data_IF_849863535940
#
_entry.id   IF_849863535940
#
_cell.length_a   1.000
_cell.length_b   1.000
_cell.length_c   1.000
_cell.angle_alpha   90.00
_cell.angle_beta   90.00
_cell.angle_gamma   90.00
#
_symmetry.space_group_name_H-M   'P 1'
#
loop_
_entity.id
_entity.type
_entity.pdbx_description
1 polymer ?
#
# COMPACT_ATOMS: atom_id res chain seq x y z
N UNK A 1 13.22 -32.24 -0.33
CA UNK A 1 14.02 -31.57 -1.14
C UNK A 1 13.07 -30.60 -2.06
N UNK A 2 12.14 -30.64 -2.08
CA UNK A 2 10.74 -29.31 -1.66
C UNK A 2 11.14 -28.23 -1.26
N UNK A 3 11.46 -28.15 -0.16
CA UNK A 3 11.31 -26.55 1.10
C UNK A 3 12.96 -26.23 0.65
N UNK A 4 13.72 -26.67 0.21
CA UNK A 4 15.06 -26.18 0.09
C UNK A 4 15.04 -25.28 -1.07
N UNK A 5 14.32 -25.70 -2.14
CA UNK A 5 14.00 -25.10 -3.27
C UNK A 5 12.95 -24.07 -3.55
N UNK A 6 12.02 -24.34 -2.92
CA UNK A 6 11.07 -23.12 -2.49
C UNK A 6 11.38 -21.48 -1.49
N UNK A 7 12.42 -22.27 -0.74
CA UNK A 7 13.41 -21.29 0.48
C UNK A 7 14.23 -20.53 -0.61
N UNK A 8 14.75 -21.47 -1.29
CA UNK A 8 15.68 -20.55 -2.72
C UNK A 8 15.48 -19.69 -3.52
N UNK A 9 14.35 -19.88 -3.88
CA UNK A 9 13.15 -19.41 -4.65
C UNK A 9 12.34 -18.16 -4.01
N UNK A 10 12.15 -18.04 -2.78
CA UNK A 10 11.91 -17.07 -2.34
C UNK A 10 12.96 -15.87 -1.74
N UNK A 11 14.20 -16.91 -1.71
CA UNK A 11 15.11 -15.71 -1.52
C UNK A 11 15.36 -14.75 -2.60
N UNK A 12 15.48 -15.21 -4.08
CA UNK A 12 15.75 -14.92 -5.12
C UNK A 12 14.77 -13.61 -5.62
N UNK A 13 13.16 -13.62 -4.98
CA UNK A 13 12.04 -13.43 -5.26
C UNK A 13 12.63 -11.75 -4.33
N UNK A 14 12.63 -12.01 -2.83
CA UNK A 14 13.06 -11.23 -1.69
C UNK A 14 14.11 -10.19 -2.45
N UNK A 15 15.41 -10.81 -3.06
CA UNK A 15 16.59 -9.72 -3.34
C UNK A 15 16.24 -8.93 -4.56
N UNK A 16 15.43 -9.31 -5.61
CA UNK A 16 14.62 -8.59 -6.78
C UNK A 16 13.78 -7.52 -5.67
N UNK A 17 12.91 -7.57 -4.75
CA UNK A 17 12.07 -6.97 -4.19
C UNK A 17 12.97 -5.63 -3.52
N UNK A 18 14.13 -6.14 -3.16
CA UNK A 18 15.06 -5.42 -2.31
C UNK A 18 15.77 -4.54 -3.22
N UNK A 19 16.04 -4.86 -4.45
CA UNK A 19 16.96 -4.28 -5.34
C UNK A 19 15.81 -3.00 -5.94
N UNK A 20 14.63 -3.59 -6.00
CA UNK A 20 13.74 -2.69 -6.62
C UNK A 20 13.38 -1.44 -5.62
N UNK A 21 13.40 -1.52 -4.62
CA UNK A 21 12.74 -0.99 -3.12
C UNK A 21 14.15 0.50 -3.14
N UNK A 22 15.24 -0.02 -3.22
CA UNK A 22 16.54 0.17 -3.07
C UNK A 22 16.40 1.32 -4.42
N UNK A 23 16.43 1.21 -5.62
CA UNK A 23 16.44 1.62 -6.88
C UNK A 23 15.74 2.86 -6.39
N UNK A 24 13.89 2.18 -6.02
CA UNK A 24 13.07 3.97 -5.94
C UNK A 24 13.68 4.47 -5.05
N UNK A 25 13.62 3.95 -3.94
CA UNK A 25 14.82 4.97 -2.84
C UNK A 25 15.38 6.36 -3.08
N UNK A 26 16.44 5.46 -3.82
CA UNK A 26 17.66 6.60 -4.35
C UNK A 26 17.13 7.12 -5.27
N UNK A 27 15.99 7.18 -6.21
CA UNK A 27 15.09 8.25 -6.98
C UNK A 27 14.74 8.58 -6.06
N UNK A 28 13.98 8.72 -5.21
CA UNK A 28 13.02 9.61 -3.82
C UNK A 28 14.57 10.42 -3.57
N UNK A 29 15.67 10.31 -3.13
CA UNK A 29 16.66 10.80 -2.99
C UNK A 29 17.06 12.21 -3.68
N UNK A 30 16.64 12.41 -4.69
CA UNK A 30 16.94 12.62 -5.93
C UNK A 30 15.90 14.37 -5.97
N UNK A 31 16.55 15.51 -5.90
CA UNK A 31 15.52 16.57 -5.96
C UNK A 31 14.45 16.99 -7.34
N UNK A 32 15.23 16.51 -7.77
CA UNK A 32 14.96 16.65 -9.81
C UNK A 32 14.02 15.34 -10.03
N UNK A 33 13.92 14.19 -9.14
CA UNK A 33 12.90 12.95 -9.70
C UNK A 33 11.47 12.78 -8.44
N UNK A 34 11.99 13.39 -7.63
CA UNK A 34 11.09 13.55 -6.63
C UNK A 34 9.54 13.67 -6.60
N UNK A 35 9.19 12.77 -7.27
CA UNK A 35 7.37 13.60 -7.94
C UNK A 35 6.78 12.45 -7.06
N UNK A 36 5.77 12.79 -6.42
CA UNK A 36 4.88 12.41 -5.62
C UNK A 36 4.20 11.09 -5.91
N UNK A 37 4.30 10.60 -7.26
CA UNK A 37 4.66 9.45 -8.15
C UNK A 37 5.27 8.17 -7.70
N UNK A 38 6.49 8.81 -6.99
CA UNK A 38 7.53 7.33 -6.30
C UNK A 38 7.35 7.53 -5.42
N UNK A 39 6.70 8.20 -4.42
CA UNK A 39 6.67 8.27 -3.08
C UNK A 39 5.11 7.08 -2.76
N UNK A 40 4.19 6.85 -3.50
CA UNK A 40 2.98 6.19 -3.74
C UNK A 40 3.58 4.72 -3.80
N UNK A 41 4.53 5.00 -5.12
CA UNK A 41 5.09 3.44 -5.80
C UNK A 41 6.15 2.83 -4.62
N UNK A 42 7.07 3.60 -4.21
CA UNK A 42 7.62 3.02 -3.49
C UNK A 42 7.01 3.03 -1.49
N UNK A 43 6.00 3.52 -1.34
CA UNK A 43 4.80 2.71 -0.07
C UNK A 43 3.98 1.47 -0.36
N UNK A 44 3.49 1.74 -1.90
CA UNK A 44 3.03 0.46 -1.79
C UNK A 44 3.70 -0.86 -1.90
N UNK A 45 5.21 -0.74 -2.93
CA UNK A 45 5.92 -2.05 -2.63
C UNK A 45 6.50 -2.28 -0.83
N UNK A 46 6.61 -1.29 -0.48
CA UNK A 46 7.12 -1.62 0.95
C UNK A 46 5.92 -2.38 2.11
N UNK A 47 4.86 -2.24 1.63
CA UNK A 47 3.66 -2.65 2.42
C UNK A 47 3.30 -3.96 1.73
N UNK A 48 3.19 -3.72 0.56
CA UNK A 48 3.44 -5.46 -0.34
C UNK A 48 4.45 -6.42 0.10
N UNK A 49 5.59 -5.51 0.52
CA UNK A 49 6.79 -6.89 1.05
C UNK A 49 6.80 -7.07 2.92
N UNK A 50 5.60 -6.76 3.46
CA UNK A 50 5.51 -6.76 4.88
C UNK A 50 6.10 -5.55 5.56
N UNK A 51 6.72 -4.73 5.03
CA UNK A 51 7.26 -3.53 5.60
C UNK A 51 6.45 -2.33 6.02
N UNK A 52 5.58 -2.90 6.86
CA UNK A 52 4.09 -1.64 6.62
C UNK A 52 4.42 -0.53 7.80
N UNK A 53 5.27 -0.58 8.91
CA UNK A 53 5.04 1.20 9.42
C UNK A 53 6.08 1.90 8.33
N UNK A 54 6.93 1.21 7.54
CA UNK A 54 8.22 2.21 6.61
C UNK A 54 7.23 2.11 5.07
N UNK A 55 6.70 1.70 4.91
CA UNK A 55 5.41 2.19 3.67
C UNK A 55 4.55 3.05 3.79
N UNK A 56 4.13 3.15 5.22
CA UNK A 56 3.23 4.26 5.71
C UNK A 56 3.65 5.59 5.57
N UNK A 57 4.91 5.63 5.77
CA UNK A 57 5.93 7.12 6.23
C UNK A 57 5.71 7.72 4.96
N UNK A 58 5.64 6.63 3.30
CA UNK A 58 5.80 7.24 2.29
C UNK A 58 4.37 7.36 1.38
N UNK A 59 3.17 6.66 2.26
CA UNK A 59 1.51 7.24 1.63
C UNK A 59 1.01 7.86 2.68
N UNK A 60 1.32 8.65 3.65
CA UNK A 60 0.72 9.15 4.29
C UNK A 60 0.36 10.79 3.54
N UNK A 61 1.95 11.33 3.30
CA UNK A 61 2.10 11.86 2.24
C UNK A 61 1.43 12.73 1.39
N UNK A 62 1.26 11.40 0.41
CA UNK A 62 -0.16 11.78 -0.30
C UNK A 62 -0.80 11.37 -0.31
N UNK A 63 -1.55 11.17 0.75
CA UNK A 63 -2.84 11.03 0.83
C UNK A 63 -3.23 12.35 1.37
N UNK A 64 -2.45 12.83 2.74
CA UNK A 64 -2.77 13.90 3.02
C UNK A 64 -1.79 14.99 3.73
N UNK A 65 -0.41 14.62 2.87
CA UNK A 65 0.67 16.08 3.32
C UNK A 65 1.13 16.49 2.23
N UNK A 66 2.08 17.01 2.25
CA UNK A 66 2.82 17.77 1.31
C UNK A 66 2.99 17.46 -0.02
N UNK A 67 2.94 16.04 -0.38
CA UNK A 67 2.54 15.27 -1.72
C UNK A 67 1.56 14.65 -2.18
N UNK A 68 0.33 15.35 -1.06
CA UNK A 68 -1.21 14.99 -1.43
C UNK A 68 -1.28 14.64 -3.19
N UNK A 69 -1.66 13.96 -3.50
CA UNK A 69 -2.73 13.64 -4.62
C UNK A 69 -3.99 14.27 -4.53
N UNK A 70 -3.72 14.64 -6.23
CA UNK A 70 -5.44 15.01 -6.99
C UNK A 70 -6.08 14.37 -7.76
N UNK A 71 -5.30 13.51 -7.79
CA UNK A 71 -5.64 12.17 -9.09
C UNK A 71 -6.53 11.07 -7.74
N UNK A 72 -8.02 10.90 -7.92
CA UNK A 72 -9.27 9.97 -7.60
C UNK A 72 -8.39 8.78 -6.85
N UNK A 73 -7.76 7.89 -8.23
CA UNK A 73 -7.73 6.67 -8.37
C UNK A 73 -6.17 6.35 -7.22
N UNK A 74 -5.15 7.52 -7.70
CA UNK A 74 -4.38 7.44 -6.39
C UNK A 74 -4.55 7.63 -5.02
N UNK A 75 -5.23 8.41 -4.65
CA UNK A 75 -6.02 8.48 -3.37
C UNK A 75 -6.46 7.21 -2.49
N UNK A 76 -7.56 6.44 -3.74
CA UNK A 76 -8.54 4.94 -3.27
C UNK A 76 -7.37 4.26 -3.05
N UNK A 77 -6.23 3.96 -3.83
CA UNK A 77 -5.52 2.97 -3.57
C UNK A 77 -4.02 3.47 -2.20
N UNK A 78 -3.72 4.63 -2.67
CA UNK A 78 -3.35 5.06 -0.67
C UNK A 78 -3.91 4.77 0.37
N UNK A 79 -5.33 5.02 0.44
CA UNK A 79 -6.01 4.52 1.46
C UNK A 79 -5.89 3.19 1.53
N UNK A 80 -6.37 2.38 0.64
CA UNK A 80 -6.24 1.10 0.64
C UNK A 80 -5.07 -0.01 0.99
N UNK A 81 -4.14 0.44 0.64
CA UNK A 81 -2.83 0.02 1.61
C UNK A 81 -2.64 0.70 2.32
N UNK A 82 -3.24 2.05 3.23
CA UNK A 82 -2.84 2.06 4.40
C UNK A 82 -3.44 1.56 5.30
N UNK A 83 -4.72 1.14 4.65
CA UNK A 83 -5.85 0.19 5.20
C UNK A 83 -4.87 -1.51 6.11
N UNK A 84 -4.63 -1.55 4.67
CA UNK A 84 -3.65 -3.20 4.86
C UNK A 84 -2.70 -2.89 5.50
N UNK A 85 -1.67 -1.80 5.76
CA UNK A 85 -0.57 -1.63 6.57
C UNK A 85 -1.35 -1.82 8.20
N UNK A 86 -2.41 -0.70 8.62
CA UNK A 86 -2.94 -0.74 9.43
C UNK A 86 -3.28 -2.15 10.26
N UNK A 87 -4.34 -2.76 8.97
CA UNK A 87 -4.58 -4.32 9.78
C UNK A 87 -3.75 -5.20 9.94
N UNK A 88 -2.23 -5.06 9.29
CA UNK A 88 -1.81 -6.48 10.20
C UNK A 88 -0.46 -5.95 10.79
N UNK A 89 -0.77 -4.55 11.14
CA UNK A 89 -0.21 -3.79 12.60
C UNK A 89 -0.81 -4.39 14.01
N UNK A 90 -2.11 -4.60 13.68
CA UNK A 90 -3.14 -4.88 14.29
C UNK A 90 -3.76 -4.10 15.07
N UNK A 91 -3.82 -2.64 14.31
CA UNK A 91 -4.92 -1.08 14.70
C UNK A 91 -5.52 -1.34 13.88
N UNK A 92 -6.85 -2.31 14.03
CA UNK A 92 -8.21 -2.45 13.67
C UNK A 92 -8.89 -1.64 13.57
N UNK A 93 -8.61 -0.46 14.12
CA UNK A 93 -9.85 0.99 14.29
C UNK A 93 -9.14 1.76 13.01
N UNK A 94 -8.14 1.80 13.02
CA UNK A 94 -7.50 2.50 11.55
C UNK A 94 -7.90 2.24 10.65
N UNK A 95 -7.51 0.43 10.49
CA UNK A 95 -8.04 -0.02 9.18
C UNK A 95 -9.08 0.22 8.95
N UNK A 96 -10.32 0.04 9.87
CA UNK A 96 -11.72 0.11 9.16
C UNK A 96 -12.03 1.65 9.13
N UNK A 97 -11.03 2.35 9.33
CA UNK A 97 -11.55 4.05 8.99
C UNK A 97 -10.93 4.44 7.64
N UNK A 98 -9.93 3.92 7.70
CA UNK A 98 -9.28 3.91 6.13
C UNK A 98 -10.30 3.22 4.94
N UNK A 99 -10.80 1.98 5.61
CA UNK A 99 -11.82 0.95 4.15
C UNK A 99 -13.16 1.90 4.36
N UNK A 100 -13.52 1.96 5.38
CA UNK A 100 -14.68 2.86 5.45
C UNK A 100 -14.67 3.98 4.95
N UNK A 101 -13.70 4.98 4.34
CA UNK A 101 -13.58 6.11 3.57
C UNK A 101 -13.39 5.80 2.53
N UNK A 102 -12.96 4.19 1.57
CA UNK A 102 -12.88 4.15 0.69
C UNK A 102 -14.44 3.71 0.07
N UNK A 103 -15.42 3.06 0.64
CA UNK A 103 -16.89 2.60 1.26
C UNK A 103 -17.36 3.76 0.69
N UNK A 104 -17.02 5.00 1.55
CA UNK A 104 -18.36 5.94 1.33
C UNK A 104 -18.38 6.60 0.00
N UNK A 105 -16.80 7.21 -0.97
CA UNK A 105 -16.79 7.63 -1.82
C UNK A 105 -16.82 6.58 -3.06
N UNK A 106 -16.18 5.11 -3.29
CA UNK A 106 -16.45 4.10 -4.03
C UNK A 106 -16.86 3.14 -4.03
N UNK A 107 -18.18 2.76 -3.17
CA UNK A 107 -18.71 1.68 -2.51
C UNK A 107 -20.09 1.50 -3.37
N UNK A 108 -20.09 2.38 -4.39
CA UNK A 108 -21.37 2.44 -5.14
C UNK A 108 -20.85 2.48 -6.68
N UNK A 109 -19.50 2.35 -7.20
CA UNK A 109 -18.99 2.68 -8.49
C UNK A 109 -19.66 1.79 -9.42
N UNK A 110 -19.63 2.17 -10.51
CA UNK A 110 -20.63 1.35 -12.02
C UNK A 110 -19.59 0.10 -12.05
N UNK A 111 -18.23 0.63 -11.98
CA UNK A 111 -17.69 -0.54 -12.05
C UNK A 111 -16.25 -0.84 -10.64
N UNK A 112 -16.73 -2.08 -10.35
CA UNK A 112 -16.16 -2.63 -9.57
C UNK A 112 -14.73 -2.97 -9.33
N UNK A 113 -13.30 -2.18 -8.90
CA UNK A 113 -12.42 -2.58 -8.47
C UNK A 113 -11.83 -3.52 -7.53
N UNK A 114 -10.88 -4.05 -7.74
CA UNK A 114 -10.03 -4.98 -6.82
C UNK A 114 -10.05 -4.60 -5.29
N UNK A 115 -9.26 -3.47 -5.34
CA UNK A 115 -9.05 -3.10 -4.48
C UNK A 115 -10.68 -3.03 -3.38
N UNK A 116 -12.04 -2.23 -4.27
CA UNK A 116 -12.91 -2.17 -3.68
C UNK A 116 -13.39 -3.21 -2.70
N UNK A 117 -13.57 -4.29 -4.16
CA UNK A 117 -13.80 -5.77 -3.41
C UNK A 117 -13.45 -6.36 -2.16
N UNK A 118 -11.93 -6.21 -2.36
CA UNK A 118 -11.76 -6.77 -1.09
C UNK A 118 -11.68 -6.14 0.39
N UNK A 119 -11.79 -4.32 0.08
CA UNK A 119 -11.72 -3.65 1.18
C UNK A 119 -13.44 -4.25 1.70
N UNK A 120 -14.52 -4.46 0.70
CA UNK A 120 -15.81 -5.09 1.33
C UNK A 120 -15.16 -6.04 2.32
N UNK A 121 -14.74 -7.17 1.90
CA UNK A 121 -14.76 -7.95 2.50
C UNK A 121 -13.86 -8.17 3.85
N UNK A 122 -12.53 -7.37 3.60
CA UNK A 122 -12.19 -7.02 4.81
C UNK A 122 -12.95 -6.02 6.17
N UNK A 123 -13.32 -5.22 5.86
CA UNK A 123 -14.48 -4.72 6.52
C UNK A 123 -15.33 -5.82 7.28
N UNK A 124 -16.26 -6.83 6.28
CA UNK A 124 -17.02 -7.28 7.23
C UNK A 124 -16.58 -8.42 8.00
N UNK A 125 -14.72 -8.66 7.75
CA UNK A 125 -14.12 -9.64 8.60
C UNK A 125 -13.78 -8.92 9.87
N UNK A 126 -13.46 -7.29 9.64
CA UNK A 126 -12.76 -6.17 10.94
C UNK A 126 -13.91 -6.12 12.04
N UNK A 127 -14.87 -6.46 11.56
CA UNK A 127 -16.51 -5.86 12.25
C UNK A 127 -17.26 -7.45 13.07
N UNK A 128 -16.84 -8.25 12.25
CA UNK A 128 -17.77 -10.13 13.02
C UNK A 128 -16.87 -10.24 14.22
#
# INVERSE_FOLDING_TARGET
>A
MSDLIQKEFDGYINRDKAAVIDAISAMIQQPQQAVGSNKFTLGKLMVLSGQYQEGMKYLLPVKSGEDATTNPIRYLRTTYYLGLAYEALGEADKAVTEYEEIMKYWGNADHELKDIADTRERLNRLRS
#
